data_IF_931239837509
#
_entry.id   IF_931239837509
#
_cell.length_a   1.000
_cell.length_b   1.000
_cell.length_c   1.000
_cell.angle_alpha   90.00
_cell.angle_beta   90.00
_cell.angle_gamma   90.00
#
_symmetry.space_group_name_H-M   'P 1'
#
loop_
_entity.id
_entity.type
_entity.pdbx_description
1 polymer ?
#
# COMPACT_ATOMS: atom_id res chain seq x y z
N UNK A 1 -0.84 11.46 -44.16
CA UNK A 1 -1.69 10.35 -43.84
C UNK A 1 -0.86 9.74 -42.75
N UNK A 2 -1.11 9.70 -41.04
CA UNK A 2 -0.82 9.39 -39.85
C UNK A 2 -1.39 7.88 -40.27
N UNK A 3 -0.09 6.97 -39.89
CA UNK A 3 -0.56 5.44 -39.89
C UNK A 3 -1.44 4.90 -38.27
N UNK A 4 -2.57 4.07 -39.02
CA UNK A 4 -3.59 4.06 -37.78
C UNK A 4 -2.42 3.31 -36.64
N UNK A 5 -2.86 4.00 -35.17
CA UNK A 5 -2.33 3.28 -34.16
C UNK A 5 -2.83 1.81 -34.11
N UNK A 6 -2.40 0.87 -34.09
CA UNK A 6 -3.05 -0.60 -33.64
C UNK A 6 -2.03 -0.94 -32.50
N UNK A 7 -2.46 -1.82 -31.30
CA UNK A 7 -2.25 -2.62 -30.45
C UNK A 7 -1.34 -3.97 -31.15
N UNK A 8 -0.14 -3.80 -30.50
CA UNK A 8 0.69 -5.24 -31.36
C UNK A 8 1.19 -6.19 -29.90
N UNK A 9 1.07 -7.38 -29.80
CA UNK A 9 2.12 -8.12 -28.75
C UNK A 9 3.42 -7.96 -29.11
N UNK A 10 4.12 -7.60 -27.64
CA UNK A 10 5.32 -7.81 -27.50
C UNK A 10 5.78 -8.67 -26.80
N UNK A 11 7.03 -9.64 -26.80
CA UNK A 11 7.94 -10.87 -26.16
C UNK A 11 8.87 -9.80 -25.83
N UNK A 12 8.71 -10.37 -24.71
CA UNK A 12 9.17 -9.46 -23.22
C UNK A 12 9.95 -11.18 -22.96
N UNK A 13 11.50 -10.92 -22.97
CA UNK A 13 12.40 -12.16 -22.69
C UNK A 13 13.32 -11.79 -21.32
N UNK A 14 12.45 -12.72 -19.86
CA UNK A 14 13.37 -12.20 -18.88
C UNK A 14 14.91 -12.68 -18.77
N UNK A 15 14.86 -11.77 -18.59
CA UNK A 15 16.81 -11.64 -18.27
C UNK A 15 17.22 -12.56 -17.12
N UNK A 16 16.68 -12.95 -16.17
CA UNK A 16 17.07 -13.98 -15.19
C UNK A 16 16.78 -16.03 -15.92
N UNK A 17 15.56 -16.32 -16.09
CA UNK A 17 15.23 -17.38 -16.56
C UNK A 17 15.44 -17.59 -18.14
N UNK A 18 15.54 -16.51 -19.21
CA UNK A 18 15.46 -16.86 -20.44
C UNK A 18 13.75 -16.84 -20.78
N UNK A 19 12.71 -16.91 -19.95
CA UNK A 19 11.15 -17.31 -20.69
C UNK A 19 10.93 -15.89 -21.36
N UNK A 20 9.80 -16.56 -22.25
CA UNK A 20 9.57 -15.90 -23.22
C UNK A 20 8.17 -15.03 -22.86
N UNK A 21 7.66 -14.36 -22.42
CA UNK A 21 6.42 -13.56 -22.30
C UNK A 21 6.09 -12.85 -23.24
N UNK A 22 4.43 -13.31 -23.58
CA UNK A 22 4.43 -12.29 -25.04
C UNK A 22 3.25 -11.73 -23.93
N UNK A 23 2.84 -10.33 -24.19
CA UNK A 23 2.14 -9.15 -23.93
C UNK A 23 1.59 -8.43 -24.60
N UNK A 24 0.40 -8.94 -24.69
CA UNK A 24 -0.87 -8.40 -25.42
C UNK A 24 -1.25 -7.37 -24.81
N UNK A 25 -1.92 -6.26 -25.36
CA UNK A 25 -2.70 -4.94 -24.69
C UNK A 25 -4.35 -5.19 -24.60
N UNK A 26 -4.58 -6.61 -23.96
CA UNK A 26 -5.71 -7.16 -23.67
C UNK A 26 -6.40 -6.67 -22.42
N UNK A 27 -7.45 -7.16 -21.90
CA UNK A 27 -8.10 -6.96 -20.12
C UNK A 27 -7.23 -8.15 -19.28
N UNK A 28 -6.60 -9.08 -20.07
CA UNK A 28 -5.44 -10.01 -19.38
C UNK A 28 -4.30 -8.99 -18.82
N UNK A 29 -3.69 -8.85 -19.43
CA UNK A 29 -2.18 -7.30 -19.15
C UNK A 29 -2.85 -6.35 -17.72
N UNK A 30 -4.39 -5.74 -18.16
CA UNK A 30 -4.73 -4.89 -16.88
C UNK A 30 -5.05 -5.95 -15.69
N UNK A 31 -5.23 -6.51 -16.08
CA UNK A 31 -5.46 -7.70 -14.80
C UNK A 31 -4.37 -8.40 -14.39
N UNK A 32 -3.04 -8.41 -15.14
CA UNK A 32 -1.60 -9.04 -14.54
C UNK A 32 -0.96 -7.76 -13.87
N UNK A 33 -1.17 -6.81 -14.69
CA UNK A 33 -0.65 -5.46 -14.07
C UNK A 33 -1.38 -5.46 -12.52
N UNK A 34 -3.32 -5.09 -12.46
CA UNK A 34 -3.61 -5.05 -11.18
C UNK A 34 -2.99 -6.48 -10.11
N UNK A 35 -2.78 -7.45 -10.98
CA UNK A 35 -2.90 -8.84 -9.80
C UNK A 35 -1.70 -8.57 -9.75
N UNK A 36 -0.10 -8.43 -10.20
CA UNK A 36 1.14 -8.51 -9.94
C UNK A 36 1.03 -7.48 -9.52
N UNK A 37 1.10 -6.33 -9.33
CA UNK A 37 1.48 -4.94 -8.66
C UNK A 37 1.40 -4.91 -7.81
N UNK A 38 0.28 -5.63 -6.60
CA UNK A 38 0.24 -6.22 -5.43
C UNK A 38 0.95 -7.38 -4.52
N UNK A 39 1.31 -8.16 -5.55
CA UNK A 39 2.28 -9.56 -4.87
C UNK A 39 3.48 -9.11 -4.66
N UNK A 40 4.33 -8.40 -5.61
CA UNK A 40 5.21 -7.59 -5.51
C UNK A 40 5.65 -6.18 -4.34
N UNK A 41 4.65 -5.27 -4.67
CA UNK A 41 4.52 -4.63 -3.32
C UNK A 41 4.13 -5.09 -2.12
N UNK A 42 3.20 -6.17 -1.62
CA UNK A 42 3.32 -6.65 -0.80
C UNK A 42 4.81 -7.48 -0.25
N UNK A 43 5.23 -8.35 -1.33
CA UNK A 43 6.45 -9.20 -0.29
C UNK A 43 7.95 -7.73 -0.56
N UNK A 44 8.19 -6.47 -1.28
CA UNK A 44 8.69 -6.05 -0.24
C UNK A 44 8.65 -5.48 0.62
N UNK A 45 7.60 -5.69 1.08
CA UNK A 45 7.12 -4.52 2.63
C UNK A 45 6.69 -5.50 3.32
N UNK A 46 7.13 -6.96 3.31
CA UNK A 46 6.69 -8.24 4.26
C UNK A 46 6.67 -7.78 5.66
N UNK A 47 7.91 -7.14 5.69
CA UNK A 47 8.74 -7.44 7.18
C UNK A 47 7.57 -6.10 7.47
N UNK A 48 7.36 -4.73 7.04
CA UNK A 48 6.89 -3.89 7.71
C UNK A 48 4.88 -4.41 7.75
N UNK A 49 4.61 -5.22 7.07
CA UNK A 49 3.54 -5.80 7.36
C UNK A 49 3.00 -6.64 8.53
N UNK A 50 4.12 -7.15 8.58
CA UNK A 50 4.79 -8.12 10.23
C UNK A 50 4.15 -7.33 11.82
N UNK A 51 5.36 -6.09 11.38
CA UNK A 51 5.56 -5.05 12.16
C UNK A 51 3.86 -4.53 12.78
N UNK A 52 3.06 -4.25 11.62
CA UNK A 52 1.63 -3.40 11.14
C UNK A 52 1.07 -4.72 12.04
N UNK A 53 1.24 -5.78 11.80
CA UNK A 53 0.11 -6.84 12.80
C UNK A 53 0.39 -7.43 13.63
N UNK A 54 1.54 -7.33 14.09
CA UNK A 54 1.93 -6.83 15.97
C UNK A 54 1.21 -6.13 16.12
N UNK A 55 1.29 -5.08 16.08
CA UNK A 55 0.89 -3.56 16.55
C UNK A 55 -0.45 -3.35 16.86
N UNK A 56 -1.20 -4.18 15.48
CA UNK A 56 -2.63 -4.47 15.75
C UNK A 56 -2.81 -5.20 16.71
N UNK A 57 -2.19 -6.58 17.11
CA UNK A 57 -2.67 -7.46 17.60
C UNK A 57 -1.94 -7.32 19.06
N UNK A 58 -1.06 -6.51 19.61
CA UNK A 58 -0.74 -5.58 20.46
C UNK A 58 -2.29 -4.74 21.57
N UNK A 59 -2.66 -3.94 19.91
CA UNK A 59 -3.98 -3.07 20.21
C UNK A 59 -5.38 -4.14 20.77
N UNK A 60 -5.23 -5.06 19.75
CA UNK A 60 -6.70 -6.19 20.35
C UNK A 60 -5.99 -6.80 21.46
N UNK A 61 -5.27 -7.44 22.28
CA UNK A 61 -4.86 -7.72 23.36
C UNK A 61 -5.14 -6.91 24.61
N UNK A 62 -4.57 -5.84 24.38
CA UNK A 62 -4.79 -4.56 25.88
C UNK A 62 -6.57 -4.60 25.47
N UNK A 63 -7.26 -4.73 24.47
CA UNK A 63 -9.04 -4.47 24.76
C UNK A 63 -9.03 -2.68 24.68
N UNK A 64 -10.47 -2.12 24.71
CA UNK A 64 -10.45 -1.02 24.75
C UNK A 64 -11.05 -1.19 26.20
N UNK A 65 -10.48 0.13 26.92
CA UNK A 65 -10.09 1.07 26.08
C UNK A 65 -8.54 0.90 26.53
N UNK A 66 -7.69 0.72 25.14
CA UNK A 66 -6.67 0.59 24.44
C UNK A 66 -5.69 1.63 25.16
N UNK A 67 -4.29 1.24 26.00
CA UNK A 67 -3.29 2.19 25.75
C UNK A 67 -2.88 3.58 24.87
N UNK A 68 -2.84 4.73 24.71
CA UNK A 68 -2.30 5.48 23.79
C UNK A 68 -1.28 5.28 23.21
N UNK A 69 -0.17 4.45 23.62
CA UNK A 69 1.26 4.15 23.36
C UNK A 69 0.79 3.39 22.38
N UNK A 70 0.27 2.20 22.49
CA UNK A 70 -0.39 1.29 21.25
C UNK A 70 -0.90 1.45 20.43
N UNK A 71 -1.86 2.73 20.96
CA UNK A 71 -2.31 3.41 18.96
C UNK A 71 -1.55 4.02 18.61
N UNK A 72 -0.39 4.91 18.98
CA UNK A 72 0.56 5.33 18.50
C UNK A 72 1.58 4.46 17.52
N UNK A 73 1.64 3.51 18.55
CA UNK A 73 2.65 2.30 18.12
C UNK A 73 2.26 2.09 16.89
N UNK A 74 0.77 1.01 16.43
CA UNK A 74 0.25 0.90 15.36
C UNK A 74 0.21 1.86 14.51
N UNK A 75 -0.35 3.34 14.83
CA UNK A 75 -0.37 3.94 13.38
C UNK A 75 1.20 4.59 12.69
N UNK A 76 1.96 4.59 13.62
CA UNK A 76 3.68 4.52 13.18
C UNK A 76 4.02 2.95 11.88
N UNK A 77 3.46 2.15 12.77
CA UNK A 77 3.67 1.05 11.78
C UNK A 77 2.28 0.98 10.26
N UNK A 78 1.44 1.28 10.57
CA UNK A 78 0.57 1.80 9.47
C UNK A 78 1.38 2.38 8.30
N UNK A 79 1.97 3.72 8.98
CA UNK A 79 2.52 4.41 8.24
C UNK A 79 4.09 3.84 7.17
N UNK A 80 4.75 3.29 7.86
CA UNK A 80 5.66 2.13 7.48
C UNK A 80 5.43 1.51 6.30
N UNK A 81 4.48 0.39 7.16
CA UNK A 81 3.90 -0.37 5.90
C UNK A 81 3.14 0.14 4.41
N UNK A 82 2.38 1.42 4.47
CA UNK A 82 1.61 1.86 3.24
C UNK A 82 2.83 2.75 2.74
N UNK A 83 3.93 3.25 2.81
CA UNK A 83 5.05 4.11 2.83
C UNK A 83 5.74 3.27 1.92
N UNK A 84 6.07 2.30 1.94
CA UNK A 84 6.85 1.14 1.58
C UNK A 84 6.17 0.46 0.65
N UNK A 85 5.03 0.27 0.82
CA UNK A 85 4.22 -0.60 -0.13
C UNK A 85 3.57 -0.04 -1.26
N UNK A 86 3.29 1.55 -1.31
CA UNK A 86 3.02 2.34 -2.29
C UNK A 86 3.99 3.21 -2.98
N UNK A 87 5.31 3.01 -2.34
CA UNK A 87 6.45 3.24 -2.92
C UNK A 87 6.96 2.35 -4.04
N UNK A 88 6.70 1.11 -4.34
CA UNK A 88 7.03 -0.11 -4.75
C UNK A 88 5.80 -0.05 -5.99
N UNK A 89 4.49 -0.07 -5.46
CA UNK A 89 3.80 -0.23 -6.30
C UNK A 89 3.87 0.91 -6.86
N UNK A 90 3.72 2.62 -6.70
CA UNK A 90 4.00 3.54 -7.46
C UNK A 90 4.94 3.39 -8.55
N UNK A 91 5.67 2.69 -8.61
CA UNK A 91 7.14 2.72 -9.56
C UNK A 91 6.46 1.47 -10.89
N UNK A 92 5.48 0.72 -10.43
CA UNK A 92 4.51 0.13 -11.42
C UNK A 92 3.14 0.24 -11.84
N UNK A 93 2.29 1.24 -10.98
CA UNK A 93 0.99 1.58 -11.41
C UNK A 93 1.28 3.31 -11.13
N UNK A 94 0.92 3.67 -12.47
CA UNK A 94 1.27 5.29 -12.91
C UNK A 94 -0.08 6.47 -11.96
N UNK A 95 -1.40 5.88 -11.55
CA UNK A 95 -1.97 6.39 -10.60
C UNK A 95 -1.71 7.00 -9.45
N UNK A 96 -0.87 5.77 -9.25
CA UNK A 96 -0.55 6.09 -7.44
C UNK A 96 1.07 6.31 -7.49
N UNK A 97 1.73 6.06 -8.81
CA UNK A 97 3.02 7.14 -8.68
C UNK A 97 2.81 8.43 -8.92
N UNK A 98 1.81 9.07 -9.21
CA UNK A 98 1.32 10.19 -8.98
C UNK A 98 1.18 11.16 -7.78
N UNK A 99 0.76 10.21 -6.67
CA UNK A 99 0.39 10.61 -5.52
C UNK A 99 0.79 9.86 -4.72
N UNK A 100 1.53 9.32 -4.14
CA UNK A 100 1.28 7.86 -3.00
C UNK A 100 1.28 8.16 -1.92
N UNK A 101 1.38 9.56 -1.34
CA UNK A 101 0.81 10.01 -0.26
C UNK A 101 -0.71 10.19 -0.25
N UNK A 102 -1.10 10.41 -1.21
CA UNK A 102 -2.73 10.75 -1.04
C UNK A 102 -3.30 8.98 -1.05
N UNK A 103 -2.69 8.06 -1.53
CA UNK A 103 -3.45 6.46 -0.84
C UNK A 103 -2.27 6.37 0.58
N UNK A 104 -1.71 6.67 1.05
CA UNK A 104 -1.02 6.73 2.55
C UNK A 104 -2.28 7.08 3.48
N UNK A 105 -2.71 8.41 3.30
CA UNK A 105 -3.45 9.08 3.66
C UNK A 105 -5.17 8.32 3.60
N UNK A 106 -5.51 8.28 2.12
CA UNK A 106 -6.72 7.33 2.42
C UNK A 106 -6.70 6.38 3.36
N UNK A 107 -5.75 5.46 3.38
CA UNK A 107 -5.70 4.16 4.24
C UNK A 107 -5.92 4.43 5.90
N UNK A 108 -5.13 5.66 6.03
CA UNK A 108 -5.03 6.04 7.47
C UNK A 108 -6.57 6.72 7.81
N UNK A 109 -7.52 7.30 7.23
CA UNK A 109 -8.44 8.38 7.22
C UNK A 109 -9.63 7.04 7.55
N UNK A 110 -9.46 6.09 6.87
CA UNK A 110 -10.38 4.42 6.86
C UNK A 110 -9.67 3.98 8.33
N UNK A 111 -8.92 3.68 8.62
CA UNK A 111 -8.30 3.45 10.16
C UNK A 111 -8.75 4.77 11.21
N UNK A 112 -8.42 5.50 11.18
CA UNK A 112 -9.33 6.66 12.46
C UNK A 112 -10.56 6.24 12.41
N UNK A 113 -11.10 6.57 11.24
CA UNK A 113 -12.43 6.33 11.67
C UNK A 113 -13.54 5.53 12.16
N UNK A 114 -12.70 3.96 11.64
CA UNK A 114 -13.28 2.55 12.41
C UNK A 114 -12.53 2.04 13.12
N UNK A 115 -11.45 2.60 14.12
CA UNK A 115 -10.96 2.22 15.41
C UNK A 115 -10.17 3.27 16.06
N UNK A 116 -9.06 4.54 15.63
CA UNK A 116 -8.45 5.20 16.56
C UNK A 116 -9.31 6.14 16.83
N UNK A 117 -11.01 6.58 16.52
CA UNK A 117 -11.05 7.90 16.86
C UNK A 117 -12.16 6.99 17.88
N UNK A 118 -13.01 5.41 18.00
CA UNK A 118 -13.56 4.98 19.08
C UNK A 118 -12.76 5.44 20.39
N UNK A 119 -11.40 5.26 20.15
CA UNK A 119 -10.68 5.22 22.04
C UNK A 119 -10.58 6.66 22.28
N UNK A 120 -11.09 6.59 23.56
CA UNK A 120 -11.32 8.56 24.66
C UNK A 120 -9.50 8.77 24.36
N UNK A 121 -8.60 7.71 24.89
CA UNK A 121 -7.19 8.40 25.12
C UNK A 121 -6.71 8.96 23.68
N UNK A 122 -6.87 8.08 22.61
CA UNK A 122 -6.56 8.56 21.55
C UNK A 122 -7.22 10.19 21.02
N UNK A 123 -8.57 10.44 21.44
CA UNK A 123 -9.59 11.57 21.00
C UNK A 123 -8.95 13.05 21.69
N UNK A 124 -8.67 12.95 22.84
CA UNK A 124 -7.98 13.23 23.99
C UNK A 124 -6.47 14.26 23.67
N UNK A 125 -5.70 13.12 23.32
CA UNK A 125 -4.17 13.19 22.75
C UNK A 125 -4.44 14.83 21.80
N UNK A 126 -5.42 15.00 20.68
CA UNK A 126 -5.28 15.88 19.53
C UNK A 126 -5.01 15.93 17.89
N UNK A 127 -5.55 15.92 17.15
CA UNK A 127 -5.01 16.02 16.04
C UNK A 127 -3.75 17.00 15.56
N UNK A 128 -2.75 17.00 15.00
CA UNK A 128 -2.32 15.86 14.20
C UNK A 128 -1.32 14.59 14.43
N UNK A 129 -1.00 13.66 13.65
CA UNK A 129 -0.42 12.81 14.01
C UNK A 129 0.39 12.25 12.79
N UNK A 130 1.46 11.92 12.85
CA UNK A 130 2.60 11.95 11.80
C UNK A 130 2.05 11.98 10.49
N UNK A 131 1.93 12.60 9.38
CA UNK A 131 2.10 13.02 8.18
C UNK A 131 3.10 11.62 7.47
N UNK A 132 3.35 10.87 6.33
CA UNK A 132 4.12 10.30 5.75
C UNK A 132 5.07 11.89 5.01
N UNK A 133 6.36 11.83 5.11
CA UNK A 133 7.35 12.80 4.52
C UNK A 133 6.80 13.31 3.17
N UNK A 134 6.71 14.56 2.81
CA UNK A 134 6.38 15.02 1.07
C UNK A 134 7.18 14.32 0.72
#
# INVERSE_FOLDING_TARGET
MQPPVGYRAVEVRCGSCGAVGIFEPSSLLRQVEATGSHAIAWVASEREWHAMMDAQEAVRAARSPAPLALLQAYEAAQIEYWTRYFQVKGGMVLEIGNDPNRHIRSRLDFWYAHSAEHEEAWRNAGRPRRLPPA
#
